data_IF_067839483273
#
_entry.id   IF_067839483273
#
_cell.length_a   1.000
_cell.length_b   1.000
_cell.length_c   1.000
_cell.angle_alpha   90.00
_cell.angle_beta   90.00
_cell.angle_gamma   90.00
#
_symmetry.space_group_name_H-M   'P 1'
#
loop_
_entity.id
_entity.type
_entity.pdbx_description
1 polymer ?
#
# COMPACT_ATOMS: atom_id res chain seq x y z
N UNK A 1 7.48 -12.10 4.75
CA UNK A 1 8.16 -10.87 3.92
C UNK A 1 7.47 -9.72 4.20
N UNK A 2 7.27 -8.70 4.43
CA UNK A 2 7.09 -6.76 4.83
C UNK A 2 7.66 -6.24 3.40
N UNK A 3 6.66 -5.49 2.71
CA UNK A 3 7.21 -5.59 1.54
C UNK A 3 6.16 -3.54 1.26
N UNK A 4 7.08 -3.11 0.59
CA UNK A 4 6.56 -1.45 0.47
C UNK A 4 6.75 -1.61 -1.07
N UNK A 5 5.95 -0.50 -1.68
CA UNK A 5 5.79 0.10 -2.89
C UNK A 5 5.71 1.85 -3.08
N UNK A 6 6.58 2.49 -3.48
CA UNK A 6 6.84 3.73 -3.77
C UNK A 6 6.71 4.22 -5.16
N UNK A 7 6.17 5.29 -5.62
CA UNK A 7 5.91 5.88 -6.37
C UNK A 7 7.51 7.50 -6.48
N UNK A 8 8.02 7.36 -5.65
CA UNK A 8 9.09 8.64 -5.71
C UNK A 8 10.45 8.12 -5.42
N UNK A 9 10.96 9.46 -5.96
CA UNK A 9 12.37 9.44 -5.91
C UNK A 9 12.97 8.99 -3.98
N UNK A 10 14.63 8.75 -4.69
CA UNK A 10 15.38 8.12 -3.35
C UNK A 10 15.12 9.19 -2.38
N UNK A 11 15.39 10.51 -2.78
CA UNK A 11 15.20 11.92 -1.33
C UNK A 11 13.76 11.61 -0.40
N UNK A 12 12.69 11.05 -1.09
CA UNK A 12 11.62 11.15 -0.27
C UNK A 12 11.36 9.69 0.71
N UNK A 13 12.30 8.81 -0.06
CA UNK A 13 12.29 7.39 0.63
C UNK A 13 13.40 7.74 2.26
N UNK A 14 14.07 8.06 2.04
CA UNK A 14 14.72 8.37 3.48
C UNK A 14 14.05 8.86 4.41
N UNK A 15 12.89 10.12 4.10
CA UNK A 15 12.00 10.91 5.15
C UNK A 15 10.80 9.99 5.49
N UNK A 16 10.25 8.32 4.44
CA UNK A 16 9.32 7.58 5.03
C UNK A 16 10.16 6.90 5.87
N UNK A 17 11.41 6.37 5.78
CA UNK A 17 11.77 5.66 6.47
C UNK A 17 12.47 6.36 8.45
N UNK A 18 12.68 7.92 8.19
CA UNK A 18 12.20 8.24 9.52
C UNK A 18 11.07 7.54 10.48
N UNK A 19 10.20 7.81 9.68
CA UNK A 19 8.74 8.04 10.32
C UNK A 19 8.40 6.07 10.21
N UNK A 20 8.85 5.56 9.83
CA UNK A 20 8.48 3.75 9.83
C UNK A 20 9.61 3.58 10.97
N UNK A 21 10.66 3.85 11.09
CA UNK A 21 11.49 3.66 12.02
C UNK A 21 10.76 4.23 13.76
N UNK A 22 10.37 5.45 13.58
CA UNK A 22 9.38 6.00 14.73
C UNK A 22 8.36 5.52 15.29
N UNK A 23 7.73 5.04 14.30
CA UNK A 23 6.42 3.78 14.40
C UNK A 23 6.93 2.44 14.65
N UNK A 24 8.03 2.31 14.84
CA UNK A 24 8.61 0.88 14.71
C UNK A 24 8.08 -0.21 14.00
N UNK A 25 8.04 0.28 12.41
CA UNK A 25 8.16 -0.38 11.51
C UNK A 25 9.23 -1.01 10.71
N UNK A 26 9.36 -1.98 10.18
CA UNK A 26 10.49 -2.18 9.15
C UNK A 26 10.13 -3.18 7.91
N UNK A 27 10.90 -3.38 7.35
CA UNK A 27 11.07 -4.12 5.60
C UNK A 27 12.05 -5.24 5.38
N UNK A 28 11.89 -5.82 5.06
CA UNK A 28 12.69 -6.91 4.67
C UNK A 28 13.20 -6.83 3.11
N UNK A 29 11.88 -6.16 2.57
CA UNK A 29 12.29 -5.75 1.21
C UNK A 29 11.29 -4.76 0.71
N UNK A 30 11.89 -3.75 -0.02
CA UNK A 30 11.40 -2.45 -1.13
C UNK A 30 11.16 -2.56 -2.15
N UNK A 31 10.13 -2.67 -2.48
CA UNK A 31 9.72 -2.73 -4.22
C UNK A 31 9.44 -1.11 -5.03
N UNK A 32 10.23 -0.63 -5.19
CA UNK A 32 10.28 0.84 -5.97
C UNK A 32 9.40 0.57 -7.28
N UNK A 33 8.46 1.58 -7.66
CA UNK A 33 7.92 2.26 -8.32
C UNK A 33 8.42 2.20 -10.13
N UNK A 34 9.98 2.88 -9.94
CA UNK A 34 10.51 3.30 -10.81
C UNK A 34 11.54 1.81 -11.50
N UNK A 35 11.27 0.70 -10.55
CA UNK A 35 12.03 -0.89 -11.03
C UNK A 35 11.02 -1.55 -11.35
N UNK A 36 9.41 -1.18 -10.70
CA UNK A 36 8.56 -2.53 -11.04
C UNK A 36 7.55 -1.40 -12.71
N UNK A 37 7.48 -0.75 -12.67
CA UNK A 37 6.84 -0.43 -13.93
C UNK A 37 6.98 -1.42 -15.47
N UNK A 38 8.28 -1.46 -15.51
CA UNK A 38 8.45 -2.46 -16.88
C UNK A 38 8.03 -3.91 -16.46
N UNK A 39 7.49 -4.21 -15.48
CA UNK A 39 7.66 -5.81 -15.00
C UNK A 39 6.03 -6.05 -16.09
N UNK A 40 5.29 -5.42 -15.80
CA UNK A 40 4.08 -6.32 -16.36
C UNK A 40 3.67 -5.85 -17.49
N UNK A 41 4.52 -5.38 -18.62
CA UNK A 41 4.55 -4.93 -19.71
C UNK A 41 5.35 -6.62 -21.04
N UNK A 42 6.11 -7.10 -20.27
CA UNK A 42 6.31 -8.77 -20.35
C UNK A 42 4.67 -9.64 -20.51
N UNK A 43 4.16 -9.74 -19.34
CA UNK A 43 2.95 -10.06 -18.73
C UNK A 43 2.14 -9.47 -20.03
N UNK A 44 1.51 -8.69 -20.48
CA UNK A 44 0.99 -8.01 -21.46
C UNK A 44 1.44 -8.62 -22.67
N UNK A 45 2.72 -8.66 -23.13
CA UNK A 45 2.88 -9.77 -24.39
C UNK A 45 2.30 -11.19 -24.47
N UNK A 46 2.29 -11.33 -23.36
CA UNK A 46 2.07 -12.94 -23.18
C UNK A 46 0.68 -13.32 -23.40
N UNK A 47 -0.20 -12.41 -22.69
CA UNK A 47 -1.63 -12.56 -22.64
C UNK A 47 -2.10 -12.30 -23.81
N UNK A 48 -1.39 -10.72 -24.72
CA UNK A 48 -1.49 -11.36 -26.66
C UNK A 48 -1.67 -12.37 -26.84
N UNK A 49 -0.35 -12.99 -27.14
CA UNK A 49 -0.05 -13.81 -27.34
C UNK A 49 -0.73 -15.46 -26.90
N UNK A 50 -1.41 -15.50 -26.10
CA UNK A 50 -2.14 -16.47 -25.96
C UNK A 50 -4.20 -15.86 -26.14
N UNK A 51 -4.30 -15.19 -26.68
CA UNK A 51 -5.41 -14.62 -27.10
C UNK A 51 -5.86 -14.10 -26.18
N UNK A 52 -5.47 -13.97 -24.40
CA UNK A 52 -6.01 -13.74 -23.32
C UNK A 52 -6.47 -11.78 -23.13
N UNK A 53 -5.78 -11.28 -23.97
CA UNK A 53 -5.49 -9.77 -24.24
C UNK A 53 -5.76 -9.91 -25.74
N UNK A 54 -6.69 -7.99 -25.84
CA UNK A 54 -6.45 -7.97 -27.16
C UNK A 54 -6.57 -6.27 -27.66
N UNK A 55 -6.10 -6.06 -28.66
CA UNK A 55 -5.74 -4.68 -29.66
C UNK A 55 -7.13 -4.28 -29.80
N UNK A 56 -6.98 -2.73 -29.48
CA UNK A 56 -8.07 -1.99 -29.89
C UNK A 56 -7.20 -0.98 -31.19
N UNK A 57 -8.21 -0.10 -31.79
CA UNK A 57 -7.50 0.41 -32.88
C UNK A 57 -6.83 1.43 -33.26
N UNK A 58 -6.73 1.85 -31.50
CA UNK A 58 -5.82 2.70 -31.38
C UNK A 58 -4.65 2.35 -30.41
N UNK A 59 -4.15 0.75 -31.11
CA UNK A 59 -3.20 0.98 -30.31
C UNK A 59 -3.12 -0.26 -28.84
N UNK A 60 -4.48 0.38 -28.02
CA UNK A 60 -4.25 0.18 -26.43
C UNK A 60 -4.75 -1.15 -26.14
N UNK A 61 -4.36 -1.71 -25.56
CA UNK A 61 -4.28 -2.97 -24.80
C UNK A 61 -5.23 -3.89 -23.66
N UNK A 62 -6.68 -4.26 -23.82
CA UNK A 62 -7.28 -4.70 -23.33
C UNK A 62 -7.52 -6.14 -22.24
N UNK A 63 -8.31 -6.26 -21.26
CA UNK A 63 -8.75 -7.66 -20.97
C UNK A 63 -10.61 -7.25 -21.00
N UNK A 64 -11.13 -8.36 -21.91
CA UNK A 64 -12.52 -8.52 -21.19
C UNK A 64 -13.01 -9.52 -20.23
N UNK A 65 -13.65 -8.78 -19.41
CA UNK A 65 -13.76 -9.91 -17.88
C UNK A 65 -15.70 -9.68 -18.01
N UNK A 66 -16.33 -9.47 -18.58
CA UNK A 66 -17.66 -9.30 -18.43
C UNK A 66 -18.57 -10.14 -18.43
N UNK A 67 -17.59 -11.42 -19.22
CA UNK A 67 -18.26 -13.14 -18.93
C UNK A 67 -18.05 -13.29 -17.31
N UNK A 68 -16.83 -12.47 -16.30
CA UNK A 68 -16.98 -13.10 -15.14
C UNK A 68 -17.56 -11.71 -13.89
N UNK A 69 -18.68 -10.84 -15.10
CA UNK A 69 -19.51 -10.08 -14.23
C UNK A 69 -18.88 -8.38 -13.67
N UNK A 70 -17.17 -8.43 -14.44
CA UNK A 70 -16.38 -7.07 -14.42
C UNK A 70 -16.46 -6.41 -15.51
N UNK A 71 -16.05 -5.34 -15.70
CA UNK A 71 -16.00 -4.69 -17.06
C UNK A 71 -14.47 -5.16 -17.85
N UNK A 72 -14.56 -4.65 -18.88
CA UNK A 72 -13.26 -4.49 -19.68
C UNK A 72 -11.92 -3.78 -19.12
N UNK A 73 -11.03 -3.86 -19.16
CA UNK A 73 -10.07 -2.99 -18.42
C UNK A 73 -8.89 -3.18 -19.24
N UNK A 74 -8.44 -2.01 -19.45
CA UNK A 74 -7.23 -1.29 -19.64
C UNK A 74 -6.22 -1.87 -19.40
N UNK A 75 -5.24 -2.33 -20.17
CA UNK A 75 -3.73 -2.62 -19.41
C UNK A 75 -2.41 -1.69 -20.02
N UNK A 76 -2.61 -1.27 -21.35
CA UNK A 76 -1.66 -0.24 -22.11
C UNK A 76 -2.58 0.67 -23.13
N UNK A 77 -1.69 1.67 -22.31
CA UNK A 77 -2.35 2.93 -23.38
C UNK A 77 -2.01 2.83 -25.03
N UNK A 78 -2.44 3.20 -25.97
CA UNK A 78 -2.24 3.25 -27.27
C UNK A 78 -0.61 3.55 -27.48
N UNK A 79 -0.14 5.00 -26.69
CA UNK A 79 1.04 5.13 -26.74
C UNK A 79 2.41 3.91 -26.04
N UNK A 80 1.43 2.80 -25.87
CA UNK A 80 2.48 1.89 -24.77
C UNK A 80 2.95 2.09 -23.41
N UNK A 81 2.05 3.38 -22.98
CA UNK A 81 2.70 3.66 -21.64
C UNK A 81 1.60 2.87 -20.62
N UNK A 82 2.05 1.92 -19.20
CA UNK A 82 1.49 1.15 -18.70
C UNK A 82 0.23 1.71 -17.59
N UNK A 83 -0.99 1.25 -17.04
CA UNK A 83 -1.18 2.17 -16.40
C UNK A 83 -1.21 0.75 -15.16
N UNK A 84 -1.95 1.38 -13.38
CA UNK A 84 -1.84 0.69 -12.30
C UNK A 84 -1.77 -0.52 -12.63
N UNK A 85 -2.67 -1.34 -13.14
CA UNK A 85 -3.39 -2.80 -13.27
C UNK A 85 -1.84 -3.20 -13.81
N UNK A 86 -1.29 -2.42 -14.75
CA UNK A 86 -0.17 -3.31 -14.99
C UNK A 86 0.90 -3.68 -14.40
N UNK A 87 1.27 -2.85 -13.81
CA UNK A 87 2.46 -2.54 -12.94
C UNK A 87 2.07 -3.50 -11.35
N UNK A 88 1.21 -3.53 -11.18
CA UNK A 88 0.60 -4.46 -10.35
C UNK A 88 0.31 -5.85 -10.67
N UNK A 89 0.25 -6.16 -11.52
CA UNK A 89 0.69 -7.78 -12.28
C UNK A 89 2.00 -7.84 -12.45
N UNK A 90 2.95 -6.79 -12.62
CA UNK A 90 4.17 -7.02 -12.93
C UNK A 90 4.52 -7.22 -11.61
N UNK A 91 4.21 -6.45 -10.51
CA UNK A 91 5.02 -6.66 -9.33
C UNK A 91 4.31 -8.02 -8.21
N UNK A 92 2.80 -8.66 -8.58
CA UNK A 92 2.14 -9.58 -8.14
C UNK A 92 3.11 -10.83 -9.00
N UNK A 93 3.75 -10.86 -9.85
CA UNK A 93 4.31 -11.97 -11.04
C UNK A 93 5.71 -12.01 -10.09
N UNK A 94 6.65 -10.38 -10.01
CA UNK A 94 8.07 -10.56 -9.30
C UNK A 94 8.16 -10.99 -7.69
N UNK A 95 6.84 -10.76 -6.80
CA UNK A 95 6.91 -11.37 -5.65
C UNK A 95 6.75 -12.55 -5.65
N UNK A 96 5.97 -13.35 -6.42
CA UNK A 96 5.58 -14.52 -6.52
C UNK A 96 7.46 -15.92 -6.73
N UNK A 97 7.65 -15.07 -7.95
CA UNK A 97 8.77 -15.79 -8.37
C UNK A 97 9.83 -15.29 -7.35
N UNK A 98 10.42 -14.01 -7.00
CA UNK A 98 11.61 -13.95 -6.22
C UNK A 98 11.51 -14.71 -5.09
N UNK A 99 10.52 -14.66 -4.24
CA UNK A 99 10.31 -14.97 -2.85
C UNK A 99 9.55 -16.25 -2.48
N UNK A 100 8.47 -17.01 -3.94
CA UNK A 100 8.27 -18.77 -3.59
C UNK A 100 7.56 -18.65 -2.83
N UNK A 101 6.77 -17.55 -2.78
CA UNK A 101 5.63 -17.67 -1.98
C UNK A 101 4.09 -18.38 -2.00
N UNK A 102 3.89 -18.62 -0.44
CA UNK A 102 2.59 -19.45 -0.44
C UNK A 102 1.65 -18.84 -0.64
N UNK A 103 1.53 -17.55 0.20
CA UNK A 103 0.67 -16.98 0.19
C UNK A 103 0.92 -15.21 0.03
N UNK A 104 0.10 -14.70 -0.39
CA UNK A 104 0.44 -12.81 -0.56
C UNK A 104 -0.67 -12.26 -0.06
N UNK A 105 -0.53 -11.40 1.41
CA UNK A 105 -1.47 -10.40 1.33
C UNK A 105 -0.91 -9.10 0.87
N UNK A 106 -1.74 -8.51 0.88
CA UNK A 106 -1.76 -7.15 0.19
C UNK A 106 -2.81 -6.22 1.75
N UNK A 107 -2.29 -5.50 2.28
CA UNK A 107 -2.74 -4.15 3.20
C UNK A 107 -3.38 -3.25 2.65
N UNK A 108 -4.14 -2.88 2.01
CA UNK A 108 -4.66 -1.73 1.34
C UNK A 108 -6.09 -1.26 1.22
N UNK A 109 -6.00 0.02 1.37
CA UNK A 109 -7.41 0.78 1.33
C UNK A 109 -8.70 0.05 0.80
N UNK A 110 -10.00 -0.05 1.47
CA UNK A 110 -10.92 -0.70 0.82
C UNK A 110 -11.63 0.01 -0.31
N UNK A 111 -11.19 0.79 -0.86
CA UNK A 111 -11.59 1.75 -2.62
C UNK A 111 -10.54 0.70 -3.15
N UNK A 112 -9.69 0.39 -3.28
CA UNK A 112 -9.34 -1.26 -4.09
C UNK A 112 -9.78 -2.32 -4.40
N UNK A 113 -10.85 -2.63 -3.52
CA UNK A 113 -11.42 -3.84 -3.60
C UNK A 113 -11.59 -4.58 -5.16
N UNK A 114 -12.02 -3.75 -5.83
CA UNK A 114 -12.62 -4.30 -7.38
C UNK A 114 -11.70 -3.83 -7.91
N UNK A 115 -10.27 -3.59 -7.79
CA UNK A 115 -8.88 -3.81 -8.21
C UNK A 115 -8.16 -4.75 -7.68
N UNK A 116 -8.20 -5.12 -6.54
CA UNK A 116 -7.68 -6.53 -6.48
C UNK A 116 -8.65 -7.48 -6.96
N UNK A 117 -9.86 -7.57 -7.14
CA UNK A 117 -11.00 -8.52 -7.66
C UNK A 117 -10.13 -9.17 -9.09
N UNK A 118 -9.73 -7.83 -9.90
CA UNK A 118 -9.71 -7.46 -11.02
C UNK A 118 -7.78 -8.23 -11.53
N UNK A 119 -7.25 -7.71 -10.63
CA UNK A 119 -5.26 -8.28 -10.67
C UNK A 119 -5.99 -10.33 -10.46
N UNK A 120 -6.53 -10.28 -9.17
CA UNK A 120 -6.59 -11.73 -9.40
C UNK A 120 -7.25 -12.26 -10.69
N UNK A 121 -8.25 -11.96 -11.50
CA UNK A 121 -9.02 -12.96 -12.27
C UNK A 121 -8.05 -12.41 -13.79
N UNK A 122 -7.38 -11.49 -13.61
CA UNK A 122 -6.53 -11.31 -14.74
C UNK A 122 -5.13 -12.17 -14.61
N UNK A 123 -4.48 -12.79 -13.40
CA UNK A 123 -3.42 -13.13 -13.83
C UNK A 123 -3.90 -15.09 -13.65
N UNK A 124 -5.23 -15.35 -13.33
CA UNK A 124 -6.07 -16.61 -13.19
C UNK A 124 -6.26 -16.75 -14.55
N UNK A 125 -6.70 -15.68 -15.39
CA UNK A 125 -6.69 -15.88 -16.84
C UNK A 125 -5.35 -16.04 -17.67
N UNK A 126 -4.32 -15.63 -17.31
CA UNK A 126 -2.82 -15.59 -17.47
C UNK A 126 -2.71 -17.22 -17.54
N UNK A 127 -2.76 -17.62 -16.70
CA UNK A 127 -2.70 -18.88 -15.96
C UNK A 127 -1.79 -19.55 -15.20
N UNK A 128 -2.05 -18.34 -14.21
CA UNK A 128 -1.42 -17.86 -12.75
C UNK A 128 -2.38 -18.25 -11.93
N UNK A 129 -2.95 -19.66 -11.67
CA UNK A 129 -4.27 -19.63 -10.96
C UNK A 129 -3.80 -19.96 -9.29
N UNK A 130 -2.82 -20.93 -9.44
CA UNK A 130 -2.38 -21.04 -7.87
C UNK A 130 -1.55 -20.09 -7.96
N UNK A 131 -1.29 -18.60 -7.82
CA UNK A 131 -0.97 -18.01 -7.69
C UNK A 131 -2.01 -17.06 -7.14
N UNK A 132 -3.15 -16.49 -8.10
CA UNK A 132 -4.15 -15.73 -8.05
C UNK A 132 -4.96 -16.28 -7.14
N UNK A 133 -5.45 -17.39 -6.45
CA UNK A 133 -5.97 -18.16 -5.62
C UNK A 133 -5.55 -17.93 -4.13
N UNK A 134 -4.10 -17.40 -3.87
CA UNK A 134 -3.13 -17.55 -2.86
C UNK A 134 -3.09 -15.86 -2.53
N UNK A 135 -3.91 -14.97 -2.87
CA UNK A 135 -4.02 -13.54 -2.77
C UNK A 135 -4.77 -13.11 -2.08
N UNK A 136 -4.70 -12.87 -1.14
CA UNK A 136 -5.28 -12.37 -0.05
C UNK A 136 -5.60 -10.66 -0.31
N UNK A 137 -6.91 -9.74 -0.17
CA UNK A 137 -6.71 -8.40 -0.11
C UNK A 137 -7.37 -8.41 1.48
N UNK A 138 -6.67 -7.93 2.30
CA UNK A 138 -7.30 -7.51 3.75
C UNK A 138 -6.99 -6.33 3.50
N UNK A 139 -8.47 -5.94 3.55
CA UNK A 139 -8.63 -4.33 3.34
C UNK A 139 -9.21 -3.28 4.65
N UNK A 140 -8.67 -2.50 5.01
CA UNK A 140 -9.32 -1.56 5.82
C UNK A 140 -10.03 -0.05 5.87
N UNK A 141 -10.55 0.21 6.52
CA UNK A 141 -11.45 0.95 6.52
C UNK A 141 -10.49 2.62 6.39
N UNK A 142 -10.80 3.50 5.50
CA UNK A 142 -10.10 5.09 5.07
C UNK A 142 -10.07 5.63 6.56
N UNK A 143 -8.98 5.91 6.34
CA UNK A 143 -8.76 7.03 7.93
C UNK A 143 -9.20 8.41 7.61
N UNK A 144 -10.43 8.57 8.27
CA UNK A 144 -11.08 10.10 8.17
C UNK A 144 -10.98 11.42 9.21
N UNK A 145 -10.48 12.63 8.70
CA UNK A 145 -10.95 13.51 9.89
C UNK A 145 -12.18 13.83 10.09
N UNK A 146 -12.51 14.78 10.91
CA UNK A 146 -13.89 15.03 11.59
C UNK A 146 -14.74 16.07 10.37
N UNK A 147 -14.07 16.22 9.50
CA UNK A 147 -14.31 17.21 8.60
C UNK A 147 -14.31 16.64 7.34
N UNK A 148 -14.00 15.00 7.29
CA UNK A 148 -14.38 14.34 5.96
C UNK A 148 -13.12 13.37 5.17
N UNK A 149 -12.97 13.70 4.21
CA UNK A 149 -11.25 12.50 3.41
C UNK A 149 -10.75 13.75 3.31
N UNK A 150 -9.34 12.83 3.65
CA UNK A 150 -8.38 14.10 3.60
C UNK A 150 -7.77 13.73 1.44
N UNK A 151 -7.52 14.85 1.40
CA UNK A 151 -7.20 14.97 0.02
C UNK A 151 -5.74 15.72 -0.09
N UNK A 152 -4.70 15.14 -0.25
CA UNK A 152 -3.45 15.32 -0.59
C UNK A 152 -3.47 17.27 -1.24
N UNK A 153 -4.16 16.55 -2.72
CA UNK A 153 -4.50 17.90 -3.61
C UNK A 153 -5.27 19.20 -3.30
N UNK A 154 -5.90 19.04 -2.12
CA UNK A 154 -6.74 20.33 -1.49
C UNK A 154 -6.12 20.94 0.10
N UNK A 155 -5.05 20.30 0.36
CA UNK A 155 -3.95 20.59 1.50
C UNK A 155 -4.61 20.29 3.00
N UNK A 156 -5.26 19.24 2.71
CA UNK A 156 -6.03 18.76 3.57
C UNK A 156 -5.39 17.23 4.72
N UNK A 157 -4.41 17.33 4.52
CA UNK A 157 -3.72 16.41 5.18
C UNK A 157 -2.52 16.55 6.52
N UNK A 158 -3.30 16.13 7.29
CA UNK A 158 -2.63 15.03 8.72
C UNK A 158 -1.16 14.90 8.58
N UNK A 159 -0.03 15.79 8.17
CA UNK A 159 0.94 14.86 8.61
C UNK A 159 1.49 14.21 9.87
N UNK A 160 2.01 12.82 9.30
CA UNK A 160 2.14 11.77 10.16
C UNK A 160 3.38 11.59 11.21
N UNK A 161 4.02 12.79 10.86
CA UNK A 161 4.74 13.05 12.44
C UNK A 161 4.35 13.66 13.20
N UNK A 162 3.75 15.03 12.74
CA UNK A 162 3.03 15.99 13.55
C UNK A 162 1.98 15.12 14.51
N UNK A 163 1.58 14.70 13.80
CA UNK A 163 0.35 13.69 15.16
C UNK A 163 1.31 12.86 15.64
N UNK A 164 2.24 12.08 15.49
CA UNK A 164 3.24 11.29 16.55
C UNK A 164 3.69 11.90 17.36
N UNK A 165 4.08 13.80 17.31
CA UNK A 165 4.55 14.56 18.23
C UNK A 165 3.34 15.15 19.03
N UNK A 166 2.13 15.20 18.79
CA UNK A 166 0.95 15.60 19.32
C UNK A 166 0.75 14.75 20.06
N UNK A 167 0.58 13.44 19.66
CA UNK A 167 0.53 12.11 20.78
C UNK A 167 1.45 11.61 21.95
N UNK A 168 2.65 12.19 21.87
CA UNK A 168 3.61 12.02 22.32
C UNK A 168 3.46 13.31 23.54
N UNK A 169 3.27 14.85 23.28
CA UNK A 169 2.96 15.72 23.81
C UNK A 169 1.99 15.37 24.85
N UNK A 170 1.15 15.25 24.29
CA UNK A 170 -0.29 14.71 25.01
C UNK A 170 -0.31 14.06 26.15
N UNK A 171 0.61 12.83 25.70
CA UNK A 171 0.78 12.02 26.71
C UNK A 171 1.75 12.45 27.89
N UNK A 172 2.46 12.82 27.71
CA UNK A 172 3.68 13.66 28.32
C UNK A 172 2.92 14.93 29.63
N UNK A 173 1.97 15.52 29.33
CA UNK A 173 1.12 16.82 29.60
C UNK A 173 0.03 15.57 30.76
N UNK A 174 -0.51 14.50 30.17
CA UNK A 174 -1.85 14.17 31.23
C UNK A 174 -0.65 13.51 32.18
N UNK A 175 0.69 12.63 31.84
CA UNK A 175 0.98 11.81 32.84
C UNK A 175 1.63 12.51 33.86
N UNK A 176 2.65 13.98 33.78
CA UNK A 176 2.63 14.92 34.65
C UNK A 176 1.80 15.36 35.82
N UNK A 177 0.32 15.71 34.87
CA UNK A 177 -0.96 15.86 35.85
C UNK A 177 -1.26 14.77 36.74
N UNK A 178 -1.19 13.86 36.13
CA UNK A 178 -1.35 12.66 37.33
C UNK A 178 0.38 12.22 38.16
N UNK A 179 1.06 13.14 38.60
CA UNK A 179 2.44 12.61 38.86
C UNK A 179 3.45 11.55 38.60
N UNK A 180 2.96 11.21 37.19
CA UNK A 180 3.43 9.83 36.90
C UNK A 180 5.13 10.31 36.70
N UNK A 181 5.22 11.42 36.41
CA UNK A 181 7.11 11.94 36.09
C UNK A 181 7.60 12.38 36.89
N UNK A 182 6.92 12.61 37.99
CA UNK A 182 7.75 13.28 38.96
C UNK A 182 9.27 12.71 40.10
N UNK A 183 9.41 11.67 39.83
CA UNK A 183 10.40 10.26 39.91
C UNK A 183 11.33 10.24 38.70
N UNK A 184 11.25 10.99 37.67
CA UNK A 184 11.68 10.62 36.94
C UNK A 184 12.64 11.64 35.87
N UNK A 185 13.58 10.91 35.10
CA UNK A 185 14.79 11.85 34.73
C UNK A 185 14.10 12.29 33.63
N UNK A 186 14.35 13.48 32.98
CA UNK A 186 14.19 13.95 31.67
C UNK A 186 14.14 12.95 30.60
N UNK A 187 14.94 12.33 30.35
CA UNK A 187 15.17 10.99 29.47
C UNK A 187 14.31 10.00 29.63
N UNK A 188 14.24 9.87 30.87
CA UNK A 188 13.10 8.37 31.08
C UNK A 188 11.93 8.97 31.11
N UNK A 189 11.43 10.63 31.07
CA UNK A 189 9.86 11.17 31.06
C UNK A 189 9.81 10.98 29.71
N UNK A 190 10.61 11.56 28.71
CA UNK A 190 10.44 11.11 27.55
C UNK A 190 10.21 9.69 26.77
N UNK A 191 10.98 9.35 26.80
CA UNK A 191 10.91 7.67 26.81
C UNK A 191 9.79 7.11 26.88
N UNK A 192 8.74 7.16 28.83
CA UNK A 192 7.73 7.00 28.36
C UNK A 192 6.83 7.52 28.00
N UNK A 193 6.51 8.65 27.94
CA UNK A 193 5.73 9.76 27.08
C UNK A 193 5.85 9.26 25.29
N UNK A 194 6.86 9.00 24.86
CA UNK A 194 6.82 8.53 23.63
C UNK A 194 6.19 7.05 23.52
N UNK A 195 6.45 6.28 24.11
CA UNK A 195 5.89 4.73 24.51
C UNK A 195 4.52 4.53 24.42
N UNK A 196 3.58 5.40 25.47
CA UNK A 196 2.45 5.79 26.01
C UNK A 196 1.83 6.67 24.68
N UNK A 197 2.53 7.87 23.99
CA UNK A 197 1.54 8.89 22.82
C UNK A 197 1.64 7.63 21.80
N UNK A 198 2.66 6.51 21.36
CA UNK A 198 2.94 5.88 19.81
C UNK A 198 1.80 4.62 20.24
N UNK A 199 2.02 4.13 21.64
CA UNK A 199 0.79 3.16 21.79
C UNK A 199 -0.52 3.45 21.84
N UNK A 200 -0.87 4.48 22.43
CA UNK A 200 -2.03 5.19 22.17
C UNK A 200 -2.52 5.23 20.63
N UNK A 201 -1.70 5.94 19.63
CA UNK A 201 -2.23 6.26 18.01
C UNK A 201 -2.38 4.78 18.00
N UNK A 202 -1.29 4.06 17.89
CA UNK A 202 -1.04 2.78 17.18
C UNK A 202 -2.46 2.00 17.62
N UNK A 203 -3.15 1.87 18.73
CA UNK A 203 -4.15 1.09 19.16
C UNK A 203 -5.60 1.90 18.42
N UNK A 204 -5.25 3.23 18.86
CA UNK A 204 -6.65 4.27 17.97
C UNK A 204 -6.71 3.82 16.93
N UNK A 205 -6.31 3.96 15.85
CA UNK A 205 -5.91 2.88 14.76
C UNK A 205 -6.56 1.99 14.54
N UNK A 206 -6.41 1.07 15.41
CA UNK A 206 -5.96 -0.11 14.96
C UNK A 206 -7.51 -0.84 15.77
N UNK A 207 -7.82 -0.15 16.49
CA UNK A 207 -9.28 -0.15 17.30
C UNK A 207 -10.42 0.08 15.99
N UNK A 208 -10.56 0.71 15.04
CA UNK A 208 -11.26 1.37 14.52
C UNK A 208 -11.91 0.32 13.46
N UNK A 209 -12.98 -0.20 13.27
CA UNK A 209 -13.43 -1.08 12.11
C UNK A 209 -13.60 -0.40 11.19
#
# INVERSE_FOLDING_TARGET
ILTRDWSSDVCSSDLFDVTYKALGVDFDKVYYESQTYLLGKSLVEEGLRKGVFYRRPDNSVWIDLTADGLDEKLLLRGDGTSVYMTQDLGTAYRRFEDNKLDDMIYVVGNEQNYHFQVLKLVLKKLGYADWSDHITHLSYGMVELPEGKMKSREGTVVDADDLIADMVATAREMSAELGKLDDCSEEEANAVSTMVGLGALKYFILKVD
#
